data_IF_182802255549
#
_entry.id   IF_182802255549
#
_cell.length_a   1.000
_cell.length_b   1.000
_cell.length_c   1.000
_cell.angle_alpha   90.00
_cell.angle_beta   90.00
_cell.angle_gamma   90.00
#
_symmetry.space_group_name_H-M   'P 1'
#
loop_
_entity.id
_entity.type
_entity.pdbx_description
1 polymer ?
#
# COMPACT_ATOMS: atom_id res chain seq x y z
N UNK A 1 20.30 -10.53 -8.40
CA UNK A 1 19.35 -10.50 -7.43
C UNK A 1 18.99 -9.21 -7.43
N UNK A 2 20.11 -8.21 -5.98
CA UNK A 2 20.34 -6.77 -6.30
C UNK A 2 20.07 -6.23 -7.86
N UNK A 3 20.60 -6.42 -8.93
CA UNK A 3 20.27 -5.79 -10.10
C UNK A 3 19.04 -6.29 -10.91
N UNK A 4 18.11 -6.99 -10.56
CA UNK A 4 16.85 -7.38 -10.86
C UNK A 4 16.36 -6.45 -9.88
N UNK A 5 16.23 -6.43 -8.71
CA UNK A 5 15.25 -5.70 -8.09
C UNK A 5 15.31 -4.17 -8.25
N UNK A 6 16.73 -3.71 -8.69
CA UNK A 6 16.83 -2.04 -9.24
C UNK A 6 15.96 -2.04 -10.92
N UNK A 7 16.19 -3.18 -11.53
CA UNK A 7 15.81 -3.28 -12.73
C UNK A 7 13.33 -3.03 -12.79
N UNK A 8 13.60 -3.99 -11.64
CA UNK A 8 11.95 -4.16 -11.57
C UNK A 8 11.37 -3.06 -11.04
N UNK A 9 11.76 -2.11 -9.95
CA UNK A 9 11.62 -0.77 -9.47
C UNK A 9 11.66 0.15 -10.61
N UNK A 10 12.55 -0.12 -11.23
CA UNK A 10 12.36 1.08 -12.26
C UNK A 10 11.85 0.76 -13.64
N UNK A 11 11.33 -0.27 -14.15
CA UNK A 11 10.11 -0.94 -14.83
C UNK A 11 9.03 -0.45 -14.05
N UNK A 12 8.62 -0.84 -12.92
CA UNK A 12 7.07 -0.11 -12.38
C UNK A 12 7.35 1.04 -12.42
N UNK A 13 8.46 2.34 -11.85
CA UNK A 13 7.77 3.44 -11.91
C UNK A 13 7.97 3.99 -12.77
N UNK A 14 8.01 3.47 -14.50
CA UNK A 14 7.98 4.61 -15.38
C UNK A 14 6.46 4.47 -16.12
N UNK A 15 5.67 3.91 -15.01
CA UNK A 15 4.04 4.81 -15.11
C UNK A 15 3.27 3.66 -15.45
N UNK A 16 1.94 3.43 -15.38
CA UNK A 16 0.94 2.49 -15.73
C UNK A 16 0.74 2.09 -17.34
N UNK A 17 2.03 2.61 -18.07
CA UNK A 17 2.14 2.16 -19.56
C UNK A 17 2.21 0.75 -20.21
N UNK A 18 2.11 0.17 -21.04
CA UNK A 18 2.25 -0.78 -21.76
C UNK A 18 3.83 -0.96 -22.02
N UNK A 19 4.44 -1.54 -22.01
CA UNK A 19 5.46 -2.18 -22.13
C UNK A 19 5.35 -3.00 -23.23
N UNK A 20 6.43 -2.73 -24.45
CA UNK A 20 6.58 -3.77 -25.77
C UNK A 20 7.38 -4.45 -26.06
N UNK A 21 7.01 -5.81 -26.12
CA UNK A 21 8.18 -6.77 -26.15
C UNK A 21 8.41 -7.23 -27.86
N UNK A 22 9.41 -7.59 -28.58
CA UNK A 22 9.55 -8.27 -29.27
C UNK A 22 9.44 -9.74 -29.21
N UNK A 23 9.23 -11.03 -30.27
CA UNK A 23 9.26 -11.82 -30.14
C UNK A 23 10.21 -12.92 -29.41
N UNK A 24 11.38 -12.09 -29.32
CA UNK A 24 12.54 -12.42 -28.22
C UNK A 24 12.80 -12.32 -27.20
N UNK A 25 11.33 -11.18 -26.68
CA UNK A 25 11.01 -10.69 -25.70
C UNK A 25 11.90 -9.34 -24.82
N UNK A 26 12.77 -9.55 -25.83
CA UNK A 26 13.54 -7.73 -25.64
C UNK A 26 12.37 -6.83 -25.01
N UNK A 27 12.60 -5.58 -24.45
CA UNK A 27 11.93 -4.35 -24.37
C UNK A 27 12.46 -3.82 -25.63
N UNK A 28 11.28 -3.15 -26.47
CA UNK A 28 11.65 -1.91 -27.32
C UNK A 28 10.42 -0.69 -27.45
N UNK A 29 10.62 0.23 -27.95
CA UNK A 29 9.91 1.33 -27.72
C UNK A 29 8.92 1.43 -28.92
N UNK A 30 7.43 1.85 -28.84
CA UNK A 30 6.76 1.57 -30.29
C UNK A 30 6.96 1.73 -31.44
N UNK A 31 8.12 3.03 -31.30
CA UNK A 31 8.12 4.39 -32.75
C UNK A 31 9.23 3.46 -33.13
N UNK A 32 10.79 2.76 -32.31
CA UNK A 32 11.67 2.31 -32.66
C UNK A 32 11.25 0.79 -33.23
N UNK A 33 10.16 0.06 -32.57
CA UNK A 33 9.68 -1.03 -33.40
C UNK A 33 9.36 -0.64 -34.81
N UNK A 34 8.74 -0.09 -34.84
CA UNK A 34 7.72 0.63 -36.04
C UNK A 34 9.00 1.07 -37.26
N UNK A 35 9.82 1.70 -36.88
CA UNK A 35 10.93 2.17 -37.93
C UNK A 35 11.73 1.08 -38.28
N UNK A 36 11.77 -0.01 -37.28
CA UNK A 36 12.78 -1.17 -37.84
C UNK A 36 11.76 -2.32 -38.27
N UNK A 37 10.42 -1.85 -38.48
CA UNK A 37 9.17 -3.48 -38.82
C UNK A 37 9.17 -4.51 -38.33
N UNK A 38 9.73 -4.06 -36.92
CA UNK A 38 9.06 -5.22 -36.00
C UNK A 38 8.24 -5.45 -35.09
N UNK A 39 7.21 -6.71 -35.36
CA UNK A 39 6.07 -6.61 -34.32
C UNK A 39 6.30 -6.68 -33.37
N UNK A 40 5.63 -5.90 -32.08
CA UNK A 40 5.83 -6.00 -30.76
C UNK A 40 3.78 -6.26 -30.27
N UNK A 41 3.99 -6.47 -29.13
CA UNK A 41 2.96 -7.00 -28.60
C UNK A 41 2.90 -5.66 -27.30
N UNK A 42 2.09 -5.70 -26.28
CA UNK A 42 1.91 -4.98 -25.32
C UNK A 42 1.77 -6.07 -24.53
N UNK A 43 2.75 -5.66 -23.38
CA UNK A 43 2.49 -5.98 -22.23
C UNK A 43 2.47 -5.49 -21.09
N UNK A 44 1.87 -6.01 -19.92
CA UNK A 44 1.69 -5.05 -18.25
C UNK A 44 3.04 -5.18 -18.03
N UNK A 45 3.52 -4.42 -17.34
CA UNK A 45 4.89 -3.99 -16.93
C UNK A 45 5.06 -5.40 -15.75
N UNK A 46 3.93 -4.63 -14.49
CA UNK A 46 3.50 -5.77 -13.40
C UNK A 46 3.36 -7.13 -13.85
N UNK A 47 2.55 -7.91 -14.65
CA UNK A 47 3.01 -9.12 -14.79
C UNK A 47 4.17 -9.82 -15.64
N UNK A 48 4.91 -8.66 -16.24
CA UNK A 48 6.60 -9.23 -16.28
C UNK A 48 7.21 -9.04 -15.31
N UNK A 49 7.33 -8.05 -14.65
CA UNK A 49 8.06 -8.50 -13.29
C UNK A 49 7.84 -9.48 -12.31
N UNK A 50 6.56 -9.47 -11.85
CA UNK A 50 6.07 -11.02 -11.07
C UNK A 50 6.55 -11.81 -11.67
N UNK A 51 6.44 -12.32 -12.93
CA UNK A 51 7.24 -13.75 -14.14
C UNK A 51 8.65 -13.67 -13.59
N UNK A 52 9.65 -12.56 -13.99
CA UNK A 52 11.07 -12.37 -13.45
C UNK A 52 11.27 -12.85 -12.33
N UNK A 53 10.15 -12.24 -11.31
CA UNK A 53 10.98 -12.32 -9.91
C UNK A 53 10.46 -13.96 -8.88
N UNK A 54 9.25 -14.67 -9.66
CA UNK A 54 9.15 -16.38 -9.70
C UNK A 54 9.86 -16.65 -10.35
N UNK A 55 10.09 -16.17 -11.59
CA UNK A 55 11.91 -17.34 -12.08
C UNK A 55 13.30 -17.22 -11.42
N UNK A 56 13.31 -16.47 -10.55
CA UNK A 56 14.23 -16.06 -9.58
C UNK A 56 13.95 -16.62 -8.41
N UNK A 57 13.16 -17.01 -7.90
CA UNK A 57 12.82 -18.04 -6.55
C UNK A 57 12.02 -17.14 -5.62
N UNK A 58 11.99 -15.81 -5.82
CA UNK A 58 10.75 -14.93 -5.03
C UNK A 58 9.10 -14.59 -5.57
N UNK A 59 8.25 -15.94 -5.56
CA UNK A 59 6.98 -16.02 -5.07
C UNK A 59 6.39 -14.98 -4.97
N UNK A 60 5.78 -13.78 -5.51
CA UNK A 60 5.27 -12.72 -4.82
C UNK A 60 3.82 -12.58 -5.18
N UNK A 61 3.31 -13.89 -5.40
CA UNK A 61 1.80 -14.15 -5.09
C UNK A 61 1.58 -15.12 -4.17
N UNK A 62 2.59 -15.67 -3.41
CA UNK A 62 2.34 -16.25 -2.11
C UNK A 62 2.43 -15.64 -0.64
N UNK A 63 1.49 -15.23 -0.49
CA UNK A 63 1.32 -14.43 1.21
C UNK A 63 2.39 -15.16 2.10
N UNK A 64 2.15 -16.48 2.14
CA UNK A 64 3.17 -17.13 3.40
C UNK A 64 4.28 -16.57 2.99
N UNK A 65 5.08 -17.22 2.22
CA UNK A 65 5.96 -17.05 1.53
C UNK A 65 6.78 -15.68 1.88
N UNK A 66 6.14 -14.31 1.79
CA UNK A 66 6.31 -13.29 2.16
C UNK A 66 6.15 -13.02 3.28
N UNK A 67 5.51 -12.84 3.90
CA UNK A 67 5.48 -13.20 5.55
C UNK A 67 6.53 -13.72 6.27
N UNK A 68 7.21 -14.97 5.86
CA UNK A 68 8.74 -15.74 6.02
C UNK A 68 9.82 -15.12 5.97
N UNK A 69 9.45 -14.19 4.89
CA UNK A 69 10.63 -13.55 4.22
C UNK A 69 10.75 -11.82 5.21
N UNK A 70 9.92 -11.41 5.18
CA UNK A 70 9.61 -10.58 5.73
C UNK A 70 10.01 -10.56 7.69
N UNK A 71 9.99 -11.46 8.43
CA UNK A 71 9.71 -12.33 9.15
C UNK A 71 11.51 -12.71 9.39
N UNK A 72 12.50 -13.26 8.08
CA UNK A 72 13.43 -13.35 7.91
C UNK A 72 14.72 -12.16 8.49
N UNK A 73 13.86 -11.10 7.27
CA UNK A 73 14.45 -9.97 7.38
C UNK A 73 14.63 -8.93 8.59
N UNK A 74 13.21 -9.28 9.43
CA UNK A 74 13.15 -8.56 10.47
C UNK A 74 14.43 -9.58 11.37
N UNK A 75 14.24 -10.39 11.51
CA UNK A 75 15.24 -11.01 12.95
C UNK A 75 16.64 -11.00 12.48
N UNK A 76 17.45 -10.87 10.98
CA UNK A 76 18.55 -10.79 10.71
C UNK A 76 18.82 -8.98 10.87
N UNK A 77 17.83 -8.48 10.31
CA UNK A 77 18.04 -6.75 10.13
C UNK A 77 18.09 -5.88 11.84
N UNK A 78 17.28 -6.73 12.82
CA UNK A 78 17.05 -6.53 13.92
C UNK A 78 16.35 -5.56 13.65
N UNK A 79 16.18 -4.94 13.02
CA UNK A 79 14.66 -3.77 12.58
C UNK A 79 13.38 -4.99 12.57
N UNK A 80 12.63 -4.75 13.77
CA UNK A 80 11.45 -5.53 14.18
C UNK A 80 10.24 -3.96 12.73
N UNK A 81 10.30 -4.48 11.62
CA UNK A 81 9.29 -4.74 10.42
C UNK A 81 8.34 -5.02 10.56
N UNK A 82 7.78 -5.22 12.28
CA UNK A 82 6.60 -5.86 12.08
C UNK A 82 5.52 -5.21 11.05
N UNK A 83 4.30 -6.58 10.93
CA UNK A 83 3.52 -5.39 10.22
C UNK A 83 2.89 -4.21 10.78
N UNK A 84 2.75 -3.33 9.58
CA UNK A 84 1.78 -2.21 10.19
C UNK A 84 0.43 -3.09 10.21
N UNK A 85 0.49 -3.01 12.21
CA UNK A 85 -0.68 -2.94 13.03
C UNK A 85 -1.12 -1.32 12.69
N UNK A 86 -1.82 -1.28 11.43
CA UNK A 86 -2.57 0.34 11.99
C UNK A 86 -3.37 -0.05 13.15
N UNK A 87 -2.21 0.16 14.66
CA UNK A 87 -2.91 0.23 16.01
C UNK A 87 -3.96 1.45 15.51
N UNK A 88 -5.75 0.51 15.36
CA UNK A 88 -6.87 1.23 15.90
C UNK A 88 -6.81 1.86 17.20
N UNK A 89 -6.24 3.23 17.62
CA UNK A 89 -6.13 3.77 18.81
C UNK A 89 -7.21 3.40 19.34
N UNK A 90 -7.37 2.48 20.37
CA UNK A 90 -8.28 2.22 21.32
C UNK A 90 -8.21 2.87 22.65
N UNK A 91 -9.31 4.03 22.74
CA UNK A 91 -9.69 4.43 23.35
C UNK A 91 -9.87 3.60 24.61
N UNK A 92 -9.05 4.30 25.83
CA UNK A 92 -9.59 3.89 27.64
C UNK A 92 -10.93 4.26 28.05
N UNK A 93 -11.50 4.04 28.46
CA UNK A 93 -13.05 4.57 28.92
C UNK A 93 -12.92 5.80 29.87
N UNK A 94 -12.05 6.04 30.22
CA UNK A 94 -11.49 7.30 30.99
C UNK A 94 -11.32 8.26 29.61
N UNK A 95 -10.81 8.54 28.74
CA UNK A 95 -10.69 9.02 27.27
C UNK A 95 -12.04 9.31 26.88
N UNK A 96 -12.61 8.36 26.53
CA UNK A 96 -14.11 8.44 25.72
C UNK A 96 -14.58 9.48 26.54
N UNK A 97 -15.04 9.42 28.57
CA UNK A 97 -16.04 9.97 28.95
C UNK A 97 -14.99 11.78 28.80
N UNK A 98 -13.83 12.04 28.80
CA UNK A 98 -13.49 13.14 28.36
C UNK A 98 -13.73 13.63 26.93
N UNK A 99 -13.52 13.00 25.91
CA UNK A 99 -13.87 13.24 24.48
C UNK A 99 -15.84 13.94 24.63
N UNK A 100 -16.39 13.02 24.96
CA UNK A 100 -18.19 12.82 25.44
C UNK A 100 -18.30 13.97 26.31
N UNK A 101 -17.21 14.69 26.94
CA UNK A 101 -17.37 15.93 27.65
C UNK A 101 -16.87 17.35 26.95
N UNK A 102 -16.04 17.21 26.43
CA UNK A 102 -15.69 18.32 25.08
C UNK A 102 -16.70 18.14 23.85
N UNK A 103 -17.34 17.19 23.42
CA UNK A 103 -18.30 17.08 22.43
C UNK A 103 -19.42 18.35 22.95
N UNK A 104 -19.91 18.04 24.39
CA UNK A 104 -21.06 18.24 24.99
C UNK A 104 -20.08 19.93 24.92
N UNK A 105 -19.70 20.20 25.43
CA UNK A 105 -19.03 22.16 25.36
C UNK A 105 -18.66 22.38 23.87
N UNK A 106 -18.29 21.56 23.19
CA UNK A 106 -17.88 22.10 21.75
C UNK A 106 -19.54 22.16 20.88
N UNK A 107 -20.64 21.70 21.59
CA UNK A 107 -21.98 21.49 20.68
C UNK A 107 -22.86 22.46 21.55
N UNK A 108 -22.38 22.50 22.62
CA UNK A 108 -23.10 24.10 23.42
C UNK A 108 -22.81 25.48 22.79
N UNK A 109 -21.22 25.64 22.16
CA UNK A 109 -21.18 26.56 21.13
C UNK A 109 -20.66 26.72 19.39
N UNK A 110 -21.90 25.87 19.49
CA UNK A 110 -22.48 25.48 17.82
C UNK A 110 -21.42 25.11 17.34
N UNK A 111 -19.90 25.24 17.64
CA UNK A 111 -18.86 25.39 16.91
C UNK A 111 -18.17 24.59 15.78
N UNK A 112 -18.59 23.23 15.85
CA UNK A 112 -18.25 22.12 15.08
C UNK A 112 -19.50 20.65 14.87
N UNK A 113 -19.82 20.26 13.94
CA UNK A 113 -20.56 19.23 13.56
C UNK A 113 -19.62 17.75 14.00
N UNK A 114 -20.60 16.86 14.61
CA UNK A 114 -20.28 15.59 15.01
C UNK A 114 -18.96 14.79 13.88
N UNK A 115 -19.53 14.94 13.02
CA UNK A 115 -18.39 14.13 11.78
C UNK A 115 -16.97 14.94 11.72
N UNK A 116 -17.36 16.70 11.97
CA UNK A 116 -16.15 17.01 11.93
C UNK A 116 -14.88 16.82 13.48
N UNK A 117 -15.77 16.40 14.47
CA UNK A 117 -14.88 16.69 15.56
C UNK A 117 -14.52 15.02 15.74
N UNK A 118 -15.48 13.98 15.35
CA UNK A 118 -14.68 12.77 14.84
C UNK A 118 -13.60 12.62 14.70
N UNK A 119 -13.26 13.20 13.29
CA UNK A 119 -12.24 13.09 12.46
C UNK A 119 -11.13 13.89 13.08
N UNK A 120 -11.43 14.89 13.87
CA UNK A 120 -10.68 15.72 14.39
C UNK A 120 -9.53 14.78 15.34
N UNK A 121 -10.54 13.84 16.31
CA UNK A 121 -9.86 13.22 17.43
C UNK A 121 -9.48 11.73 16.75
N UNK A 122 -9.85 11.19 15.30
CA UNK A 122 -9.29 10.26 14.71
C UNK A 122 -10.06 8.90 15.11
N UNK A 123 -11.58 9.37 15.98
CA UNK A 123 -12.07 8.63 15.76
C UNK A 123 -13.46 8.11 14.56
N UNK A 124 -13.69 7.00 13.97
CA UNK A 124 -14.90 6.32 13.11
C UNK A 124 -16.47 7.26 13.80
N UNK A 125 -16.69 8.31 12.87
CA UNK A 125 -17.86 8.93 12.68
C UNK A 125 -18.97 7.94 13.97
N UNK A 126 -19.31 6.28 13.18
CA UNK A 126 -19.82 5.61 14.10
C UNK A 126 -19.38 5.25 15.05
N UNK A 127 -17.91 4.92 15.49
CA UNK A 127 -17.51 5.00 16.81
C UNK A 127 -18.05 6.19 17.66
N UNK A 128 -17.76 7.43 17.54
CA UNK A 128 -17.93 8.64 18.26
C UNK A 128 -19.41 8.42 18.54
N UNK A 129 -20.27 8.29 17.64
CA UNK A 129 -22.21 8.46 17.73
C UNK A 129 -22.60 6.73 19.25
N UNK A 130 -21.92 6.08 18.66
CA UNK A 130 -22.04 5.19 19.58
C UNK A 130 -21.66 5.17 21.22
N UNK A 131 -20.81 6.42 20.95
CA UNK A 131 -20.25 6.64 22.81
C UNK A 131 -20.93 7.74 23.32
N UNK A 132 -21.99 8.59 21.88
CA UNK A 132 -23.00 9.52 22.79
C UNK A 132 -23.99 9.25 22.98
N UNK A 133 -24.61 7.75 22.66
CA UNK A 133 -25.75 7.06 22.54
C UNK A 133 -25.46 6.37 23.88
N UNK A 134 -24.80 5.46 24.37
CA UNK A 134 -23.93 4.76 25.55
C UNK A 134 -23.89 5.72 26.71
#
# INVERSE_FOLDING_TARGET
MRDLIKDAIVDLKKGDGFIYVTADGSKIDLHDAAKQGISVTPVNPKAQVIKKLEEAGLPLNDTRFLNELNELISLVTGNSAGPKVTKRRTFSDAEKSKIVEEWKKVEAAGKKTKAAFAREIGVGYQTFINWLRG
#
